data_IF_665615655861
#
_entry.id   IF_665615655861
#
_cell.length_a   1.000
_cell.length_b   1.000
_cell.length_c   1.000
_cell.angle_alpha   90.00
_cell.angle_beta   90.00
_cell.angle_gamma   90.00
#
_symmetry.space_group_name_H-M   'P 1'
#
loop_
_entity.id
_entity.type
_entity.pdbx_description
1 polymer ?
#
# COMPACT_ATOMS: atom_id res chain seq x y z
N UNK A 1 24.02 -1.74 -39.62
CA UNK A 1 23.80 -0.16 -38.92
C UNK A 1 22.55 -0.05 -39.12
N UNK A 2 21.82 -0.43 -37.77
CA UNK A 2 21.49 -1.03 -36.93
C UNK A 2 20.03 -0.79 -35.61
N UNK A 3 19.14 -2.25 -36.06
CA UNK A 3 18.11 -2.22 -35.49
C UNK A 3 17.80 -1.76 -34.23
N UNK A 4 16.92 -0.65 -34.12
CA UNK A 4 16.75 -0.43 -33.00
C UNK A 4 15.21 -0.67 -32.49
N UNK A 5 15.63 -1.75 -31.21
CA UNK A 5 14.76 -2.71 -30.86
C UNK A 5 13.89 -1.11 -29.84
N UNK A 6 12.50 -1.29 -30.28
CA UNK A 6 11.98 -0.36 -29.28
C UNK A 6 10.83 -1.74 -28.50
N UNK A 7 11.36 -1.69 -27.66
CA UNK A 7 10.83 -2.21 -26.74
C UNK A 7 9.59 -1.60 -26.12
N UNK A 8 8.16 -1.90 -26.95
CA UNK A 8 7.33 -1.66 -26.12
C UNK A 8 6.59 -0.60 -25.87
N UNK A 9 6.06 0.55 -26.55
CA UNK A 9 5.05 1.70 -26.17
C UNK A 9 3.80 0.55 -25.86
N UNK A 10 3.76 0.00 -24.72
CA UNK A 10 2.58 -0.84 -24.34
C UNK A 10 1.26 0.34 -24.58
N UNK A 11 -0.07 -0.03 -24.90
CA UNK A 11 -0.78 0.78 -25.00
C UNK A 11 -1.94 0.87 -23.53
N UNK A 12 -1.32 1.78 -22.65
CA UNK A 12 -1.72 2.54 -21.33
C UNK A 12 -0.65 2.75 -20.42
N UNK A 13 0.77 2.91 -20.46
CA UNK A 13 1.50 3.32 -19.65
C UNK A 13 2.45 4.06 -20.35
N UNK A 14 2.26 5.66 -19.43
CA UNK A 14 2.82 6.69 -19.94
C UNK A 14 4.74 7.01 -19.19
N UNK A 15 5.26 7.55 -19.94
CA UNK A 15 7.33 7.53 -19.67
C UNK A 15 6.89 8.14 -17.95
N UNK A 16 6.63 9.20 -17.69
CA UNK A 16 6.28 8.82 -16.02
C UNK A 16 5.84 7.87 -15.71
N UNK A 17 5.00 6.90 -15.90
CA UNK A 17 4.92 5.62 -14.97
C UNK A 17 6.11 4.37 -15.38
N UNK A 18 6.77 4.86 -16.35
CA UNK A 18 8.00 3.74 -16.78
C UNK A 18 9.44 4.47 -16.06
N UNK A 19 9.02 5.93 -15.59
CA UNK A 19 10.10 6.45 -14.35
C UNK A 19 10.20 6.16 -13.23
N UNK A 20 8.70 5.93 -12.73
CA UNK A 20 8.44 5.59 -11.61
C UNK A 20 8.54 4.30 -11.13
N UNK A 21 8.45 3.31 -12.30
CA UNK A 21 8.69 2.00 -12.16
C UNK A 21 9.75 1.37 -11.90
N UNK A 22 11.16 2.12 -13.10
CA UNK A 22 12.59 1.89 -12.81
C UNK A 22 12.98 2.60 -11.38
N UNK A 23 12.52 3.77 -11.28
CA UNK A 23 12.99 4.15 -9.48
C UNK A 23 12.64 3.20 -8.21
N UNK A 24 11.42 2.85 -8.45
CA UNK A 24 11.03 2.19 -7.53
C UNK A 24 11.27 0.50 -7.61
N UNK A 25 12.23 0.02 -8.60
CA UNK A 25 12.56 -1.20 -8.41
C UNK A 25 13.79 -0.56 -8.21
N UNK A 26 14.63 0.20 -8.94
CA UNK A 26 15.93 0.43 -8.21
C UNK A 26 16.06 0.77 -6.58
N UNK A 27 15.36 0.87 -5.86
CA UNK A 27 15.36 1.35 -4.51
C UNK A 27 14.63 -0.41 -4.08
N UNK A 28 13.94 -0.63 -4.10
CA UNK A 28 13.85 -2.20 -3.63
C UNK A 28 14.82 -3.21 -3.70
N UNK A 29 14.95 -3.48 -5.01
CA UNK A 29 16.63 -3.76 -5.18
C UNK A 29 18.28 -4.04 -4.24
N UNK A 30 18.05 -2.61 -3.15
CA UNK A 30 18.50 -2.00 -2.23
C UNK A 30 18.11 -2.12 -1.23
N UNK A 31 17.04 -2.33 -1.11
CA UNK A 31 16.00 -1.80 0.48
C UNK A 31 15.82 -3.45 0.62
N UNK A 32 15.13 -4.16 0.13
CA UNK A 32 14.73 -5.58 0.40
C UNK A 32 15.79 -6.55 -0.26
N UNK A 33 17.03 -7.26 0.82
CA UNK A 33 17.77 -7.94 -0.03
C UNK A 33 17.34 -9.34 -0.07
N UNK A 34 17.41 -10.63 -0.98
CA UNK A 34 16.31 -11.20 -1.04
C UNK A 34 16.91 -12.41 0.33
N UNK A 35 17.19 -12.53 0.99
CA UNK A 35 17.40 -13.03 2.18
C UNK A 35 16.38 -12.76 3.09
N UNK A 36 16.08 -11.39 3.68
CA UNK A 36 14.60 -10.83 4.22
C UNK A 36 13.68 -11.28 3.78
N UNK A 37 13.20 -11.75 2.64
CA UNK A 37 12.33 -12.36 2.14
C UNK A 37 12.12 -13.77 2.71
N UNK A 38 12.91 -14.42 2.49
CA UNK A 38 13.15 -16.18 3.35
C UNK A 38 13.15 -15.81 4.44
N UNK A 39 13.64 -15.17 4.94
CA UNK A 39 13.73 -15.28 6.69
C UNK A 39 12.25 -14.94 7.28
N UNK A 40 11.53 -14.57 6.27
CA UNK A 40 10.37 -14.09 6.47
C UNK A 40 9.06 -15.37 6.64
N UNK A 41 9.40 -16.04 5.15
CA UNK A 41 8.63 -17.21 4.44
C UNK A 41 9.06 -18.27 5.49
N UNK A 42 9.87 -18.47 6.08
CA UNK A 42 10.68 -19.14 7.04
C UNK A 42 10.62 -19.01 8.57
N UNK A 43 9.92 -17.84 8.45
CA UNK A 43 9.15 -17.72 9.97
C UNK A 43 7.90 -18.34 10.53
N UNK A 44 8.43 -19.30 11.59
CA UNK A 44 7.13 -19.89 11.87
C UNK A 44 5.90 -19.07 12.75
N UNK A 45 5.00 -18.72 12.47
CA UNK A 45 4.01 -17.89 12.99
C UNK A 45 4.12 -16.34 12.46
N UNK A 46 2.25 -15.61 12.53
CA UNK A 46 2.55 -14.57 12.21
C UNK A 46 3.26 -13.84 13.38
N UNK A 47 3.79 -12.67 12.22
CA UNK A 47 4.34 -11.54 12.79
C UNK A 47 3.73 -10.98 14.43
N UNK A 48 4.48 -10.33 14.97
CA UNK A 48 3.83 -9.53 16.07
C UNK A 48 3.11 -8.66 16.17
N UNK A 49 1.52 -8.80 16.64
CA UNK A 49 0.76 -7.56 16.02
C UNK A 49 1.28 -6.00 16.37
N UNK A 50 0.93 -5.30 14.82
CA UNK A 50 1.75 -3.55 14.53
C UNK A 50 3.26 -4.65 14.53
N UNK A 51 3.98 -5.10 14.19
CA UNK A 51 5.18 -5.06 14.22
C UNK A 51 5.48 -4.94 12.09
N UNK A 52 6.60 -4.18 11.92
CA UNK A 52 7.04 -3.59 10.57
C UNK A 52 8.13 -4.02 9.96
N UNK A 53 8.23 -4.45 8.76
CA UNK A 53 9.17 -5.22 8.41
C UNK A 53 10.56 -3.94 8.42
N UNK A 54 11.83 -3.95 8.22
CA UNK A 54 12.82 -2.92 8.57
C UNK A 54 12.57 -2.00 7.66
N UNK A 55 12.10 -2.41 6.69
CA UNK A 55 12.22 -1.50 4.79
C UNK A 55 11.38 -0.69 5.03
N UNK A 56 10.26 -0.91 6.54
CA UNK A 56 8.83 0.19 6.03
C UNK A 56 8.83 1.71 5.98
N UNK A 57 10.20 1.85 7.12
CA UNK A 57 10.63 3.32 7.19
C UNK A 57 10.67 3.82 5.71
N UNK A 58 11.78 3.23 5.36
CA UNK A 58 12.21 3.37 3.97
C UNK A 58 10.60 4.11 2.81
N UNK A 59 10.16 2.58 2.91
CA UNK A 59 9.22 2.42 1.67
C UNK A 59 8.44 4.37 2.29
N UNK A 60 8.13 4.51 3.38
CA UNK A 60 7.38 5.62 3.79
C UNK A 60 8.31 7.22 3.68
N UNK A 61 9.62 7.13 4.30
CA UNK A 61 10.71 8.18 3.13
C UNK A 61 10.57 8.52 2.06
N UNK A 62 10.58 7.45 0.91
CA UNK A 62 10.05 7.81 -0.26
C UNK A 62 8.86 8.16 -0.92
N UNK A 63 7.52 8.01 0.26
CA UNK A 63 6.21 8.39 -0.22
C UNK A 63 5.63 7.74 -1.11
N UNK A 64 6.22 6.33 -0.64
CA UNK A 64 5.48 5.04 -0.97
C UNK A 64 4.08 4.46 -0.87
N UNK A 65 3.98 4.76 0.83
CA UNK A 65 3.21 4.73 1.53
C UNK A 65 1.83 5.41 1.13
N UNK A 66 1.87 6.39 0.63
CA UNK A 66 0.82 7.44 0.63
C UNK A 66 0.96 8.26 -1.15
N UNK A 67 1.29 7.33 -2.19
CA UNK A 67 1.80 7.84 -3.62
C UNK A 67 0.06 7.81 -4.04
N UNK A 68 -0.31 7.36 -3.91
CA UNK A 68 -1.84 7.89 -4.55
C UNK A 68 -2.85 9.04 -4.19
N UNK A 69 -2.66 9.26 -2.88
CA UNK A 69 -3.18 10.07 -1.38
C UNK A 69 -2.87 11.31 -2.48
N UNK A 70 -3.71 12.73 -2.06
CA UNK A 70 -3.78 13.89 -2.21
C UNK A 70 -2.44 14.59 -1.50
N UNK A 71 -1.73 15.42 -1.66
CA UNK A 71 -0.81 16.45 -1.27
C UNK A 71 -1.38 16.64 -0.13
N UNK A 72 -2.52 17.08 0.59
CA UNK A 72 -3.26 17.76 1.76
C UNK A 72 -3.02 16.95 2.57
N UNK A 73 -3.13 15.46 2.24
CA UNK A 73 -3.15 14.25 3.59
C UNK A 73 -1.50 13.84 3.65
N UNK A 74 -0.82 14.69 2.83
CA UNK A 74 1.25 14.44 3.03
C UNK A 74 1.15 13.14 1.89
N UNK A 75 0.17 13.15 1.35
CA UNK A 75 0.87 11.70 -0.18
C UNK A 75 1.19 12.39 -1.04
N UNK A 76 1.41 11.38 -1.96
CA UNK A 76 2.29 12.22 -3.00
C UNK A 76 1.70 12.28 -4.47
N UNK A 77 0.42 12.43 -4.31
CA UNK A 77 -0.66 13.84 -5.25
C UNK A 77 -0.82 12.59 -6.59
N UNK A 78 -0.36 11.36 -6.74
CA UNK A 78 -0.36 10.81 -7.58
C UNK A 78 -2.17 9.94 -7.58
N UNK A 79 -2.05 9.07 -8.61
CA UNK A 79 -3.39 8.54 -8.82
C UNK A 79 -3.45 6.63 -8.48
N UNK A 80 -4.51 5.98 -8.97
CA UNK A 80 -4.72 4.87 -8.45
C UNK A 80 -3.64 3.95 -9.53
N UNK A 81 -3.23 4.50 -11.18
CA UNK A 81 -2.11 4.32 -11.76
C UNK A 81 -0.78 4.40 -11.22
N UNK A 82 -0.53 5.40 -10.69
CA UNK A 82 0.96 5.31 -10.09
C UNK A 82 1.15 4.72 -8.99
N UNK A 83 0.29 4.17 -8.28
CA UNK A 83 -0.17 2.91 -7.37
C UNK A 83 0.17 1.80 -7.65
N UNK A 84 -0.63 1.50 -8.88
CA UNK A 84 -0.42 0.22 -9.66
C UNK A 84 0.75 -0.01 -10.38
N UNK A 85 1.28 0.93 -10.73
CA UNK A 85 3.39 0.56 -11.14
C UNK A 85 4.02 0.42 -9.85
N UNK A 86 3.70 0.82 -8.41
CA UNK A 86 4.41 0.79 -7.61
C UNK A 86 4.20 -0.94 -7.28
N UNK A 87 3.17 -1.22 -7.20
CA UNK A 87 2.56 -2.68 -6.33
C UNK A 87 3.19 -3.26 -7.47
N UNK A 88 3.04 -3.16 -8.81
CA UNK A 88 3.74 -4.56 -10.04
C UNK A 88 5.46 -4.34 -9.55
N UNK A 89 5.75 -3.42 -8.86
CA UNK A 89 7.15 -3.40 -8.57
C UNK A 89 7.94 -3.97 -7.68
N UNK A 90 6.46 -3.67 -6.90
CA UNK A 90 6.76 -4.48 -5.15
C UNK A 90 6.46 -5.88 -4.96
N UNK A 91 5.60 -6.66 -6.39
CA UNK A 91 4.88 -7.54 -6.35
C UNK A 91 6.62 -8.46 -6.68
N UNK A 92 6.88 -7.59 -7.89
CA UNK A 92 8.07 -8.15 -8.77
C UNK A 92 9.34 -8.58 -7.98
N UNK A 93 9.80 -7.53 -6.56
CA UNK A 93 10.53 -7.91 -5.60
C UNK A 93 9.91 -9.06 -4.48
N UNK A 94 8.78 -8.86 -4.28
CA UNK A 94 8.69 -9.69 -3.48
C UNK A 94 8.54 -9.39 -1.88
N UNK A 95 7.81 -8.15 -2.38
CA UNK A 95 8.06 -7.15 -0.79
C UNK A 95 6.91 -7.51 0.33
N UNK A 96 8.05 -8.34 0.83
CA UNK A 96 7.12 -9.32 2.55
C UNK A 96 6.25 -7.84 3.50
N UNK A 97 5.80 -8.16 3.60
CA UNK A 97 4.68 -7.20 4.75
C UNK A 97 3.51 -6.68 4.43
N UNK A 98 3.00 -5.52 5.59
CA UNK A 98 1.40 -5.38 4.71
C UNK A 98 0.99 -4.44 3.71
N UNK A 99 2.15 -3.94 2.70
CA UNK A 99 2.21 -3.03 1.87
C UNK A 99 1.22 -2.93 1.23
N UNK A 100 0.85 -4.02 0.54
CA UNK A 100 -0.50 -3.93 -0.49
C UNK A 100 -1.69 -3.57 0.32
N UNK A 101 -2.03 -4.59 1.37
CA UNK A 101 -3.34 -4.51 2.14
C UNK A 101 -3.71 -2.97 2.71
N UNK A 102 -2.18 -2.51 3.14
CA UNK A 102 -2.26 -0.63 3.75
C UNK A 102 -2.49 -0.08 2.48
N UNK A 103 -2.13 0.07 1.54
CA UNK A 103 -1.97 0.84 0.39
C UNK A 103 -3.35 0.83 -0.37
N UNK A 104 -4.02 0.05 -0.09
CA UNK A 104 -5.61 -0.80 -0.80
C UNK A 104 -6.37 -0.22 0.55
N UNK A 105 -5.82 -0.43 1.70
CA UNK A 105 -7.14 0.04 2.62
C UNK A 105 -7.32 1.69 2.85
N UNK A 106 -5.84 2.46 2.14
CA UNK A 106 -6.11 3.91 2.17
C UNK A 106 -6.38 4.75 0.90
N UNK A 107 -6.79 3.58 -0.11
CA UNK A 107 -7.34 4.38 -1.04
C UNK A 107 -8.90 3.96 -0.77
N UNK A 108 -9.49 3.08 -0.13
CA UNK A 108 -10.80 2.75 -0.15
C UNK A 108 -11.15 3.82 0.78
N UNK A 109 -10.71 4.23 2.01
CA UNK A 109 -10.87 5.28 3.07
C UNK A 109 -10.93 6.82 2.51
N UNK A 110 -9.38 6.62 1.00
CA UNK A 110 -9.66 8.29 0.59
C UNK A 110 -10.93 8.56 -0.53
N UNK A 111 -11.31 7.29 -0.97
CA UNK A 111 -12.76 7.66 -1.54
C UNK A 111 -13.96 7.45 -0.26
N UNK A 112 -13.88 7.13 0.40
CA UNK A 112 -14.98 7.47 1.57
C UNK A 112 -15.05 8.84 1.86
N UNK A 113 -13.68 9.50 2.12
CA UNK A 113 -13.34 10.51 2.38
C UNK A 113 -13.84 11.66 1.51
N UNK A 114 -14.09 11.10 0.50
CA UNK A 114 -14.36 12.33 -0.98
C UNK A 114 -16.19 12.01 -0.71
N UNK A 115 -16.32 10.68 -0.43
CA UNK A 115 -17.95 10.77 -0.06
C UNK A 115 -18.26 11.47 0.92
N UNK A 116 -18.12 12.04 1.52
CA UNK A 116 -18.06 13.16 2.61
C UNK A 116 -18.32 12.32 4.34
N UNK A 117 -17.02 10.92 4.25
CA UNK A 117 -16.65 10.56 5.51
C UNK A 117 -15.99 11.39 6.46
N UNK A 118 -16.22 12.22 7.40
CA UNK A 118 -15.43 13.37 8.08
C UNK A 118 -14.13 12.97 8.99
N UNK A 119 -13.91 11.60 9.60
CA UNK A 119 -13.49 10.79 10.27
C UNK A 119 -12.44 10.55 9.23
N UNK A 120 -12.43 10.42 7.87
CA UNK A 120 -11.55 9.77 7.00
C UNK A 120 -10.31 10.35 7.18
N UNK A 121 -9.91 12.12 7.26
CA UNK A 121 -8.94 12.48 7.23
C UNK A 121 -7.90 12.69 8.17
N UNK A 122 -7.41 11.79 9.26
CA UNK A 122 -6.96 11.97 10.12
C UNK A 122 -5.66 10.65 9.87
N UNK A 123 -6.88 9.56 9.60
CA UNK A 123 -6.02 8.10 9.49
C UNK A 123 -5.13 8.16 7.91
N UNK A 124 -5.86 9.25 7.28
CA UNK A 124 -4.81 8.95 5.79
C UNK A 124 -3.63 10.24 6.12
N UNK A 125 -3.87 10.57 7.22
CA UNK A 125 -2.31 11.54 7.27
C UNK A 125 -1.15 10.22 7.81
N UNK A 126 -1.79 9.69 8.71
CA UNK A 126 -1.03 8.70 9.39
C UNK A 126 -0.75 7.11 8.20
N UNK A 127 -1.42 6.93 7.53
CA UNK A 127 -0.93 6.08 6.23
C UNK A 127 0.01 7.24 5.13
N UNK A 128 -0.17 8.11 5.02
CA UNK A 128 1.01 8.42 4.04
C UNK A 128 2.10 8.62 4.68
N UNK A 129 2.33 9.01 6.05
CA UNK A 129 3.18 9.02 6.37
C UNK A 129 3.99 7.38 6.92
N UNK A 130 3.08 6.55 6.85
CA UNK A 130 3.84 5.21 7.47
C UNK A 130 3.42 4.65 8.73
N UNK A 131 2.78 5.97 9.55
CA UNK A 131 2.44 5.70 10.94
C UNK A 131 1.04 4.60 11.00
N UNK A 132 0.33 4.57 9.99
CA UNK A 132 -0.69 3.21 10.16
C UNK A 132 -0.13 2.26 9.03
N UNK A 133 -0.55 1.11 9.18
CA UNK A 133 -1.10 -0.35 8.58
C UNK A 133 -2.06 -0.62 8.92
N UNK A 134 -3.02 -0.88 7.57
CA UNK A 134 -3.93 -1.90 8.32
C UNK A 134 -4.55 -2.98 6.73
N UNK A 135 -5.35 -3.85 7.01
CA UNK A 135 -6.47 -4.79 6.25
C UNK A 135 -7.65 -4.03 6.01
N UNK A 136 -8.19 -4.81 4.63
CA UNK A 136 -9.58 -4.94 4.61
C UNK A 136 -10.15 -6.03 4.82
N UNK A 137 -11.06 -6.35 5.65
CA UNK A 137 -11.50 -7.61 5.76
C UNK A 137 -12.83 -7.56 5.19
N UNK A 138 -13.00 -8.11 3.96
CA UNK A 138 -14.46 -7.93 3.29
C UNK A 138 -15.43 -9.28 2.84
N UNK A 139 -14.62 -10.40 3.70
CA UNK A 139 -15.23 -11.60 3.49
C UNK A 139 -16.59 -11.20 4.23
N UNK A 140 -17.49 -12.30 4.11
CA UNK A 140 -19.05 -12.06 4.60
C UNK A 140 -19.33 -12.83 5.99
N UNK A 141 -18.49 -13.37 6.65
CA UNK A 141 -18.01 -13.02 8.07
C UNK A 141 -19.38 -13.63 8.91
N UNK A 142 -19.50 -13.09 10.21
CA UNK A 142 -20.45 -12.68 10.83
C UNK A 142 -19.82 -11.86 12.01
N UNK A 143 -19.11 -10.41 11.42
CA UNK A 143 -19.21 -9.22 12.12
C UNK A 143 -20.31 -8.53 11.86
N UNK A 144 -21.32 -8.15 13.02
CA UNK A 144 -21.94 -7.03 13.32
C UNK A 144 -21.61 -5.98 13.68
N UNK A 145 -22.31 -4.62 13.29
CA UNK A 145 -22.27 -3.74 13.83
C UNK A 145 -24.06 -3.13 14.25
N UNK A 146 -23.79 -2.96 15.72
CA UNK A 146 -25.11 -2.72 16.37
C UNK A 146 -24.87 -1.14 16.94
N UNK A 147 -25.78 -0.23 16.39
CA UNK A 147 -25.28 0.81 17.55
C UNK A 147 -25.83 0.81 19.32
N UNK A 148 -24.57 1.74 19.24
CA UNK A 148 -24.09 2.04 20.84
C UNK A 148 -24.21 3.41 20.84
N UNK A 149 -23.66 3.70 22.47
CA UNK A 149 -23.50 5.20 22.95
C UNK A 149 -22.22 5.09 22.72
N UNK A 150 -21.87 6.40 21.90
CA UNK A 150 -20.88 6.85 21.53
C UNK A 150 -20.27 6.26 20.01
N UNK A 151 -21.23 5.64 19.02
CA UNK A 151 -20.43 4.63 17.66
C UNK A 151 -21.52 3.55 17.73
N UNK A 152 -20.70 2.10 16.97
CA UNK A 152 -21.49 1.09 17.39
C UNK A 152 -20.66 0.19 18.15
N UNK A 153 -21.20 -0.96 18.40
CA UNK A 153 -20.56 -2.36 19.29
C UNK A 153 -19.93 -3.26 17.60
N UNK A 154 -19.14 -3.39 17.61
CA UNK A 154 -18.63 -4.53 16.68
C UNK A 154 -18.64 -6.10 17.63
N UNK A 155 -18.91 -7.01 17.03
CA UNK A 155 -19.13 -8.09 17.72
C UNK A 155 -19.18 -9.16 16.18
N UNK A 156 -18.31 -10.02 16.42
CA UNK A 156 -18.18 -12.02 15.44
C UNK A 156 -16.64 -11.87 14.65
N UNK A 157 -16.52 -12.42 13.77
CA UNK A 157 -15.34 -12.10 12.98
C UNK A 157 -15.51 -11.48 11.41
N UNK A 158 -14.61 -11.48 11.52
CA UNK A 158 -14.47 -10.53 9.76
C UNK A 158 -12.83 -11.11 9.68
N UNK A 159 -13.41 -12.47 8.37
CA UNK A 159 -12.18 -13.02 7.40
C UNK A 159 -11.84 -12.21 6.81
N UNK A 160 -10.51 -12.30 6.13
CA UNK A 160 -9.93 -11.57 4.79
C UNK A 160 -10.73 -11.41 4.02
#
# INVERSE_FOLDING_TARGET
MGIGTGIGTGIGITEEHRALADSVRGWLARAVPPGETRELLDAQGPSAPGSRPAHWKGLAAQGLTGIHLPEAYGGGGGDLLDLAVVLEEAAYAMLPGPYLATVLTSAVLHRAAEAGAEHAAGPLREFAAGDRTAALALGPGTLTATPAPGGHRLDGVAPP
#
